data_IF_885971184793
#
_entry.id   IF_885971184793
#
_cell.length_a   1.000
_cell.length_b   1.000
_cell.length_c   1.000
_cell.angle_alpha   90.00
_cell.angle_beta   90.00
_cell.angle_gamma   90.00
#
_symmetry.space_group_name_H-M   'P 1'
#
loop_
_entity.id
_entity.type
_entity.pdbx_description
1 polymer ?
#
# COMPACT_ATOMS: atom_id res chain seq x y z
N UNK A 1 -35.68 -1.00 41.53
CA UNK A 1 -34.40 -0.20 40.55
C UNK A 1 -35.03 -0.46 39.10
N UNK A 2 -35.28 0.35 38.57
CA UNK A 2 -36.14 -0.04 37.02
C UNK A 2 -35.42 -0.61 35.80
N UNK A 3 -35.82 -1.49 34.94
CA UNK A 3 -34.53 -1.70 33.53
C UNK A 3 -34.85 -0.39 33.01
N UNK A 4 -35.45 0.57 32.92
CA UNK A 4 -35.03 1.76 32.12
C UNK A 4 -33.95 2.17 32.82
N UNK A 5 -33.39 2.39 34.13
CA UNK A 5 -32.17 3.29 34.71
C UNK A 5 -30.60 2.23 33.78
N UNK A 6 -31.06 0.94 34.05
CA UNK A 6 -29.82 -0.01 33.30
C UNK A 6 -29.78 0.67 32.22
N UNK A 7 -30.92 0.56 30.83
CA UNK A 7 -30.92 1.07 29.46
C UNK A 7 -29.88 1.56 29.57
N UNK A 8 -29.95 3.39 30.14
CA UNK A 8 -29.74 4.60 30.15
C UNK A 8 -28.15 4.57 30.13
N UNK A 9 -27.72 3.79 31.15
CA UNK A 9 -26.43 3.63 31.46
C UNK A 9 -25.78 2.88 30.66
N UNK A 10 -26.06 1.81 30.03
CA UNK A 10 -25.31 1.17 29.24
C UNK A 10 -25.29 1.60 27.60
N UNK A 11 -26.36 2.84 27.20
CA UNK A 11 -26.34 3.01 25.83
C UNK A 11 -25.59 4.19 26.14
N UNK A 12 -25.18 4.97 27.76
CA UNK A 12 -24.54 6.10 27.20
C UNK A 12 -22.69 5.42 27.32
N UNK A 13 -22.77 4.63 28.16
CA UNK A 13 -21.35 3.70 28.20
C UNK A 13 -20.91 3.05 26.44
N UNK A 14 -21.54 2.66 25.77
CA UNK A 14 -21.29 2.57 24.90
C UNK A 14 -21.41 4.00 24.10
N UNK A 15 -21.89 4.59 24.00
CA UNK A 15 -21.61 6.18 22.86
C UNK A 15 -20.30 6.95 23.55
N UNK A 16 -20.14 6.58 24.48
CA UNK A 16 -18.75 7.27 25.73
C UNK A 16 -17.52 6.65 24.72
N UNK A 17 -17.45 5.13 25.11
CA UNK A 17 -16.47 4.42 24.16
C UNK A 17 -16.47 5.14 22.56
N UNK A 18 -17.22 4.90 21.83
CA UNK A 18 -17.49 5.56 20.54
C UNK A 18 -16.55 6.45 20.41
N UNK A 19 -17.21 7.46 21.31
CA UNK A 19 -16.76 8.71 21.12
C UNK A 19 -14.91 8.72 21.67
N UNK A 20 -14.83 8.43 22.41
CA UNK A 20 -13.31 8.13 22.87
C UNK A 20 -12.32 7.72 21.73
N UNK A 21 -12.83 6.34 21.21
CA UNK A 21 -12.09 5.77 19.77
C UNK A 21 -12.63 6.26 18.73
N UNK A 22 -13.04 7.14 18.12
CA UNK A 22 -13.26 8.24 17.48
C UNK A 22 -11.96 9.40 17.62
N UNK A 23 -11.70 9.98 18.93
CA UNK A 23 -11.10 11.15 18.68
C UNK A 23 -9.50 10.25 18.84
N UNK A 24 -9.05 9.36 19.80
CA UNK A 24 -8.16 8.03 19.34
C UNK A 24 -7.65 7.73 17.66
N UNK A 25 -8.76 7.72 16.97
CA UNK A 25 -8.38 6.89 15.62
C UNK A 25 -8.04 8.36 15.14
N UNK A 26 -8.79 9.65 15.21
CA UNK A 26 -8.76 10.64 14.48
C UNK A 26 -6.58 10.99 15.27
N UNK A 27 -6.57 11.05 16.48
CA UNK A 27 -5.45 11.45 16.88
C UNK A 27 -4.01 10.25 15.75
N UNK A 28 -4.40 9.12 15.93
CA UNK A 28 -3.50 8.31 14.78
C UNK A 28 -3.80 8.93 13.62
N UNK A 29 -4.70 8.70 12.93
CA UNK A 29 -4.62 9.60 11.68
C UNK A 29 -4.50 10.41 11.36
N UNK A 30 -4.65 11.56 12.22
CA UNK A 30 -3.49 12.84 11.93
C UNK A 30 -1.71 12.92 12.13
N UNK A 31 -1.25 12.29 13.04
CA UNK A 31 -0.18 11.95 13.25
C UNK A 31 0.63 10.80 11.96
N UNK A 32 -0.33 10.15 11.03
CA UNK A 32 0.07 9.18 9.88
C UNK A 32 -0.28 9.75 8.84
N UNK A 33 -1.08 11.01 8.45
CA UNK A 33 -1.61 10.60 7.05
C UNK A 33 -0.46 12.05 6.82
N UNK A 34 0.03 12.47 7.07
CA UNK A 34 1.60 13.32 6.74
C UNK A 34 2.11 11.85 5.73
N UNK A 35 2.05 11.28 5.75
CA UNK A 35 2.62 9.80 5.32
C UNK A 35 1.67 9.25 4.05
N UNK A 36 1.12 8.76 4.11
CA UNK A 36 0.25 8.98 3.16
C UNK A 36 -0.20 9.57 2.11
N UNK A 37 -0.47 10.54 2.33
CA UNK A 37 -0.27 11.67 0.63
C UNK A 37 1.18 11.91 0.39
N UNK A 38 2.08 11.79 1.12
CA UNK A 38 3.59 11.62 0.45
C UNK A 38 4.07 10.79 -0.05
N UNK A 39 3.21 9.32 -0.44
CA UNK A 39 3.31 8.40 -1.25
C UNK A 39 4.04 8.81 -2.93
N UNK A 40 3.77 9.83 -3.26
CA UNK A 40 4.27 10.55 -4.37
C UNK A 40 5.95 11.04 -4.22
N UNK A 41 6.94 11.27 -3.33
CA UNK A 41 7.66 11.71 -3.11
C UNK A 41 8.76 10.68 -2.47
N UNK A 42 9.11 9.61 -3.06
CA UNK A 42 9.98 8.95 -2.43
C UNK A 42 11.27 10.06 -2.76
N UNK A 43 12.16 9.84 -1.75
CA UNK A 43 13.59 10.21 -1.78
C UNK A 43 14.00 9.87 -2.71
N UNK A 44 14.92 10.08 -3.90
CA UNK A 44 15.37 9.19 -4.18
C UNK A 44 17.03 9.50 -3.82
N UNK A 45 17.07 8.58 -2.96
CA UNK A 45 18.61 8.05 -1.80
C UNK A 45 18.68 6.51 -2.51
N UNK A 46 19.41 6.70 -3.06
CA UNK A 46 20.14 5.29 -4.07
C UNK A 46 21.24 5.17 -3.39
N UNK A 47 21.59 6.54 -2.14
CA UNK A 47 22.71 6.05 -1.99
C UNK A 47 23.46 5.23 -0.69
N UNK A 48 22.79 5.00 0.19
CA UNK A 48 22.53 4.20 1.52
C UNK A 48 21.33 2.71 1.82
N UNK A 49 21.65 1.93 2.54
CA UNK A 49 20.26 0.86 2.60
C UNK A 49 20.32 0.33 1.66
N UNK A 50 21.06 -1.14 1.01
CA UNK A 50 20.92 -1.97 0.11
C UNK A 50 20.88 -3.12 1.16
N UNK A 51 19.31 -3.92 0.65
CA UNK A 51 19.32 -5.13 1.48
C UNK A 51 19.44 -6.75 1.15
N UNK A 52 19.89 -7.44 1.48
CA UNK A 52 20.43 -8.81 0.89
C UNK A 52 19.59 -9.61 1.44
N UNK A 53 19.31 -10.41 0.08
CA UNK A 53 18.91 -11.81 0.21
C UNK A 53 19.39 -13.20 -0.76
N UNK A 54 19.46 -14.25 0.03
CA UNK A 54 19.42 -15.48 -0.27
C UNK A 54 18.38 -15.73 -1.75
N UNK A 55 19.16 -16.56 -2.60
CA UNK A 55 18.93 -17.18 -3.66
C UNK A 55 18.79 -18.22 -3.71
N UNK A 56 18.14 -19.21 -4.36
CA UNK A 56 18.43 -20.50 -5.22
C UNK A 56 19.04 -20.66 -6.27
N UNK A 57 19.78 -20.01 -6.79
CA UNK A 57 20.68 -19.79 -8.51
C UNK A 57 22.32 -19.99 -7.69
N UNK A 58 22.68 -20.54 -8.36
CA UNK A 58 24.11 -21.22 -8.12
C UNK A 58 25.07 -20.22 -8.90
N UNK A 59 24.97 -19.79 -9.67
CA UNK A 59 25.61 -18.35 -10.12
C UNK A 59 25.84 -16.78 -9.35
N UNK A 60 24.46 -17.09 -8.26
CA UNK A 60 24.25 -15.93 -7.65
C UNK A 60 23.82 -16.45 -6.14
N UNK A 61 24.22 -16.60 -5.40
CA UNK A 61 23.75 -17.12 -3.89
C UNK A 61 23.29 -15.57 -2.78
N UNK A 62 23.65 -14.68 -3.39
CA UNK A 62 23.45 -13.54 -2.53
C UNK A 62 23.19 -12.87 -3.50
N UNK A 63 22.20 -11.90 -3.25
CA UNK A 63 21.49 -10.44 -3.98
C UNK A 63 21.44 -9.37 -3.09
N UNK A 64 22.25 -8.04 -3.57
CA UNK A 64 21.95 -6.39 -3.09
C UNK A 64 21.41 -5.88 -4.08
N UNK A 65 19.81 -5.63 -3.24
CA UNK A 65 18.67 -4.61 -4.09
C UNK A 65 18.32 -3.74 -2.75
N UNK A 66 17.83 -2.72 -3.56
CA UNK A 66 16.83 -1.94 -2.61
C UNK A 66 15.40 -1.37 -3.06
N UNK A 67 14.79 -1.76 -2.25
CA UNK A 67 13.22 -1.16 -3.30
C UNK A 67 13.01 0.07 -2.78
N UNK A 68 12.65 1.19 -3.91
CA UNK A 68 12.99 2.50 -3.90
C UNK A 68 11.54 2.77 -4.33
N UNK A 69 10.85 2.15 -4.55
CA UNK A 69 9.57 2.56 -4.44
C UNK A 69 8.34 1.18 -4.43
N UNK A 70 7.47 1.28 -3.51
CA UNK A 70 6.46 -0.10 -3.47
C UNK A 70 4.69 0.45 -3.18
N UNK A 71 4.11 0.56 -4.30
CA UNK A 71 2.84 1.01 -4.16
C UNK A 71 1.74 -0.25 -4.25
N UNK A 72 1.13 -0.52 -3.44
CA UNK A 72 -0.12 -0.94 -3.18
C UNK A 72 -0.95 -1.15 -3.76
N UNK A 73 -1.15 -2.08 -4.96
CA UNK A 73 -1.77 -2.58 -5.87
C UNK A 73 -3.56 -3.23 -5.78
N UNK A 74 -4.30 -2.40 -5.66
CA UNK A 74 -5.75 -2.63 -5.17
C UNK A 74 -6.35 -3.39 -6.40
N UNK A 75 -6.77 -4.16 -6.46
CA UNK A 75 -6.86 -5.51 -7.29
C UNK A 75 -7.47 -6.59 -7.08
N UNK A 76 -8.26 -7.28 -7.57
CA UNK A 76 -9.02 -8.42 -6.82
C UNK A 76 -7.66 -9.82 -6.79
N UNK A 77 -6.56 -9.82 -7.22
CA UNK A 77 -5.58 -10.30 -7.39
C UNK A 77 -4.70 -9.86 -6.43
N UNK A 78 -4.11 -8.93 -6.45
CA UNK A 78 -3.65 -8.23 -5.62
C UNK A 78 -2.94 -7.20 -4.25
N UNK A 79 -4.47 -7.53 -3.83
CA UNK A 79 -4.76 -7.07 -2.70
C UNK A 79 -3.35 -6.44 -1.51
N UNK A 80 -2.84 -7.42 -1.24
CA UNK A 80 -1.56 -7.49 -0.28
C UNK A 80 -0.05 -7.08 -0.84
N UNK A 81 -0.34 -6.92 -2.27
CA UNK A 81 0.68 -6.89 -2.59
C UNK A 81 0.59 -5.83 -3.55
N UNK A 82 2.46 -5.53 -3.97
CA UNK A 82 2.60 -4.29 -4.57
C UNK A 82 2.97 -3.89 -6.08
N UNK A 83 2.97 -3.13 -6.27
CA UNK A 83 4.27 -3.00 -7.60
C UNK A 83 5.31 -2.05 -6.91
N UNK A 84 6.59 -2.74 -7.16
CA UNK A 84 7.54 -2.47 -6.69
C UNK A 84 8.50 -2.05 -7.68
N UNK A 85 9.38 -0.57 -7.50
CA UNK A 85 10.62 -0.40 -8.10
C UNK A 85 11.96 -0.57 -7.80
N UNK A 86 12.31 -1.22 -8.23
CA UNK A 86 14.10 -1.54 -7.48
C UNK A 86 15.55 -1.35 -8.28
N UNK A 87 16.32 -1.55 -7.21
CA UNK A 87 17.56 -1.04 -7.94
C UNK A 87 18.50 -2.86 -7.60
N UNK A 88 19.11 -3.42 -7.98
CA UNK A 88 20.23 -4.32 -8.02
C UNK A 88 21.51 -4.12 -8.42
N UNK A 89 22.29 -4.18 -7.15
CA UNK A 89 23.82 -3.80 -7.51
C UNK A 89 24.83 -5.08 -7.61
N UNK A 90 24.46 -6.17 -7.89
CA UNK A 90 25.72 -7.20 -7.78
C UNK A 90 24.65 -8.24 -8.78
N UNK A 91 23.98 -7.98 -9.68
CA UNK A 91 23.71 -9.22 -10.44
C UNK A 91 25.05 -9.65 -11.59
N UNK A 92 25.10 -11.04 -11.22
CA UNK A 92 26.40 -11.47 -12.24
C UNK A 92 25.96 -11.83 -13.70
N UNK A 93 26.98 -11.07 -14.69
CA UNK A 93 26.81 -10.49 -16.11
C UNK A 93 26.15 -12.51 -16.49
N UNK A 94 26.78 -13.60 -16.14
CA UNK A 94 26.74 -14.62 -16.59
C UNK A 94 25.41 -15.35 -16.35
N UNK A 95 24.42 -14.65 -16.11
CA UNK A 95 23.08 -15.44 -15.94
C UNK A 95 22.40 -14.81 -16.56
N UNK A 96 21.20 -16.67 -17.14
CA UNK A 96 20.57 -16.37 -18.38
C UNK A 96 19.16 -15.75 -17.61
N UNK A 97 18.63 -15.17 -19.06
CA UNK A 97 16.94 -14.74 -18.47
C UNK A 97 16.37 -15.13 -17.51
N UNK A 98 16.71 -16.69 -17.36
CA UNK A 98 15.52 -17.42 -16.99
C UNK A 98 16.05 -17.26 -14.97
N UNK A 99 17.20 -17.39 -14.66
CA UNK A 99 17.59 -17.06 -13.72
C UNK A 99 17.77 -15.87 -13.29
N UNK A 100 17.99 -14.56 -13.93
CA UNK A 100 17.27 -13.49 -13.50
C UNK A 100 16.28 -13.63 -13.06
N UNK A 101 15.20 -13.90 -14.28
CA UNK A 101 13.93 -13.71 -13.31
C UNK A 101 13.36 -14.35 -12.35
N UNK A 102 14.11 -15.58 -11.60
CA UNK A 102 14.27 -16.79 -10.60
C UNK A 102 14.76 -15.88 -9.77
N UNK A 103 16.07 -14.54 -9.30
CA UNK A 103 16.64 -13.92 -8.51
C UNK A 103 15.52 -12.78 -8.24
N UNK A 104 14.86 -12.17 -9.53
CA UNK A 104 13.87 -11.21 -9.00
C UNK A 104 12.62 -11.66 -8.40
N UNK A 105 12.26 -12.49 -8.95
CA UNK A 105 10.89 -13.33 -8.66
C UNK A 105 11.31 -13.68 -7.08
N UNK A 106 12.60 -14.41 -6.16
CA UNK A 106 12.84 -14.50 -4.95
C UNK A 106 12.67 -13.19 -4.35
N UNK A 107 13.11 -11.98 -4.77
CA UNK A 107 12.57 -10.33 -4.36
C UNK A 107 11.53 -10.22 -4.00
N UNK A 108 10.86 -10.26 -5.07
CA UNK A 108 9.42 -10.01 -5.41
C UNK A 108 8.50 -10.53 -4.34
N UNK A 109 8.86 -12.44 -4.16
CA UNK A 109 7.57 -13.10 -3.53
C UNK A 109 8.00 -12.83 -1.81
N UNK A 110 9.03 -12.92 -1.61
CA UNK A 110 10.13 -12.00 0.29
C UNK A 110 9.41 -10.46 0.66
N UNK A 111 9.14 -9.73 -0.42
CA UNK A 111 8.69 -8.38 0.07
C UNK A 111 7.50 -8.12 -0.71
N UNK A 112 6.54 -9.57 -0.87
CA UNK A 112 5.09 -9.16 -1.25
C UNK A 112 4.79 -8.09 -2.63
N UNK A 113 5.65 -7.89 -3.69
CA UNK A 113 6.12 -7.32 -4.86
C UNK A 113 5.39 -8.44 -6.07
N UNK A 114 4.18 -7.46 -6.54
CA UNK A 114 3.30 -8.67 -7.68
C UNK A 114 3.87 -7.96 -9.26
N UNK A 115 4.29 -6.96 -9.33
CA UNK A 115 4.40 -6.75 -10.41
C UNK A 115 6.19 -5.43 -10.09
N UNK A 116 7.51 -5.88 -10.72
CA UNK A 116 8.50 -5.64 -10.38
C UNK A 116 9.15 -4.84 -11.84
N UNK A 117 9.53 -3.90 -11.77
CA UNK A 117 10.67 -3.11 -12.70
C UNK A 117 12.02 -2.78 -11.72
N UNK A 118 12.80 -3.39 -12.37
CA UNK A 118 14.01 -3.85 -11.98
C UNK A 118 15.50 -2.52 -12.52
N UNK A 119 16.18 -2.29 -12.16
CA UNK A 119 17.58 -1.57 -12.74
C UNK A 119 18.63 -1.71 -11.77
N UNK A 120 19.58 -1.66 -13.00
CA UNK A 120 20.87 -1.71 -12.41
C UNK A 120 21.59 -0.61 -11.51
N UNK A 121 21.03 0.45 -12.20
CA UNK A 121 21.99 2.00 -11.41
C UNK A 121 20.73 2.96 -11.30
N UNK A 122 20.98 3.86 -10.28
CA UNK A 122 20.26 4.62 -9.95
C UNK A 122 19.74 5.71 -11.17
N UNK A 123 20.77 5.94 -12.18
CA UNK A 123 20.49 7.01 -12.82
C UNK A 123 19.69 6.41 -13.76
N UNK A 124 19.27 5.36 -14.31
CA UNK A 124 18.34 4.62 -14.95
C UNK A 124 17.24 5.20 -14.14
N UNK A 125 17.16 4.78 -12.91
CA UNK A 125 16.07 5.19 -11.90
C UNK A 125 15.36 6.39 -12.16
N UNK A 126 16.79 7.84 -11.94
CA UNK A 126 16.05 9.08 -12.02
C UNK A 126 15.44 9.39 -13.48
N UNK A 127 16.29 9.01 -14.49
CA UNK A 127 15.31 9.35 -15.99
C UNK A 127 14.42 8.49 -15.73
N UNK A 128 13.70 7.18 -15.79
CA UNK A 128 12.88 6.57 -15.56
C UNK A 128 11.28 7.49 -14.58
N UNK A 129 11.66 7.99 -13.65
CA UNK A 129 10.66 9.37 -13.01
C UNK A 129 11.02 10.75 -13.20
N UNK A 130 11.73 10.98 -14.37
CA UNK A 130 11.57 12.33 -14.63
C UNK A 130 10.20 12.33 -15.54
N UNK A 131 9.66 13.72 -15.41
CA UNK A 131 8.59 14.29 -15.33
C UNK A 131 8.20 14.62 -17.04
N UNK A 132 9.83 15.26 -17.82
CA UNK A 132 9.81 15.11 -18.94
C UNK A 132 9.96 14.15 -19.60
N UNK A 133 9.02 13.51 -20.96
CA UNK A 133 9.76 12.20 -21.88
C UNK A 133 11.54 12.53 -21.88
N UNK A 134 11.51 11.30 -21.95
CA UNK A 134 13.50 11.20 -22.16
C UNK A 134 13.70 11.46 -23.50
N UNK A 135 15.16 11.80 -23.55
CA UNK A 135 15.54 12.19 -24.84
C UNK A 135 16.12 10.50 -25.59
N UNK A 136 17.06 10.82 -26.46
CA UNK A 136 17.39 9.46 -27.21
C UNK A 136 18.48 8.81 -26.67
N UNK A 137 19.46 9.72 -26.07
CA UNK A 137 20.62 9.03 -24.93
C UNK A 137 19.81 8.35 -23.78
N UNK A 138 18.52 8.92 -22.91
CA UNK A 138 18.22 8.37 -22.29
C UNK A 138 17.66 7.48 -22.07
N UNK A 139 17.25 7.27 -23.18
CA UNK A 139 15.95 6.38 -23.67
C UNK A 139 16.98 4.75 -24.00
N UNK A 140 17.89 5.13 -24.39
CA UNK A 140 19.18 4.19 -24.69
C UNK A 140 20.02 3.97 -23.36
N UNK A 141 20.46 4.46 -22.69
CA UNK A 141 20.81 4.07 -21.16
C UNK A 141 19.53 3.33 -20.75
N UNK A 142 17.94 3.66 -20.43
CA UNK A 142 17.06 3.00 -19.57
C UNK A 142 17.26 1.91 -20.37
N UNK A 143 17.36 1.36 -21.48
CA UNK A 143 16.90 0.02 -22.38
C UNK A 143 18.20 -1.01 -21.89
N UNK A 144 19.61 -0.30 -21.77
CA UNK A 144 20.79 -0.78 -21.42
C UNK A 144 21.06 -1.19 -19.44
N UNK A 145 20.01 -0.51 -19.12
CA UNK A 145 19.98 -0.46 -17.30
C UNK A 145 19.09 -1.24 -16.91
N UNK A 146 17.92 -1.58 -17.77
CA UNK A 146 17.18 -2.14 -17.38
C UNK A 146 17.15 -3.91 -17.29
N UNK A 147 16.92 -3.96 -16.35
CA UNK A 147 17.03 -5.81 -15.69
C UNK A 147 16.07 -6.30 -16.19
N UNK A 148 14.61 -6.24 -15.97
CA UNK A 148 14.07 -6.80 -16.39
C UNK A 148 12.63 -6.00 -15.63
N UNK A 149 11.48 -6.65 -16.83
CA UNK A 149 9.82 -5.95 -16.07
C UNK A 149 9.14 -7.32 -15.61
N UNK A 150 8.51 -7.70 -14.65
CA UNK A 150 8.25 -9.06 -14.31
C UNK A 150 6.88 -8.86 -13.77
N UNK A 151 5.53 -9.65 -13.87
CA UNK A 151 4.57 -9.56 -13.19
C UNK A 151 4.44 -10.96 -12.60
N UNK A 152 4.43 -11.63 -11.47
CA UNK A 152 4.24 -12.64 -10.35
C UNK A 152 2.84 -13.15 -10.22
N UNK A 153 2.80 -14.25 -10.48
CA UNK A 153 0.86 -14.88 -9.96
C UNK A 153 1.31 -15.24 -8.67
N UNK A 154 1.33 -14.02 -7.48
CA UNK A 154 1.67 -14.69 -6.29
C UNK A 154 0.56 -15.03 -5.77
N UNK A 155 -1.05 -15.41 -6.12
CA UNK A 155 -1.96 -15.90 -5.58
C UNK A 155 -1.29 -17.73 -6.02
N UNK A 156 -0.46 -17.88 -6.43
CA UNK A 156 -0.31 -19.68 -6.93
C UNK A 156 0.95 -19.83 -5.57
N UNK A 157 1.62 -18.44 -5.03
CA UNK A 157 2.40 -18.93 -3.99
C UNK A 157 1.98 -18.99 -2.68
N UNK A 158 0.70 -18.40 -2.81
CA UNK A 158 0.07 -18.21 -1.48
C UNK A 158 -0.91 -19.51 -0.90
N UNK A 159 -0.84 -20.08 0.39
CA UNK A 159 -1.64 -20.91 0.86
C UNK A 159 -3.27 -20.74 0.64
N UNK A 160 -3.87 -21.45 1.13
CA UNK A 160 -5.30 -21.83 0.72
C UNK A 160 -5.78 -20.98 2.19
N UNK A 161 -4.78 -21.10 2.90
CA UNK A 161 -5.68 -19.97 4.22
C UNK A 161 -5.31 -18.60 4.14
N UNK A 162 -3.71 -18.24 3.44
CA UNK A 162 -3.38 -16.91 3.48
C UNK A 162 -4.71 -16.57 2.06
N UNK A 163 -4.64 -16.81 0.99
CA UNK A 163 -5.61 -16.53 0.41
C UNK A 163 -7.02 -16.20 0.45
N UNK A 164 -7.48 -17.14 1.66
CA UNK A 164 -8.57 -16.74 2.40
C UNK A 164 -9.02 -15.51 2.77
N UNK A 165 -7.56 -15.17 3.77
CA UNK A 165 -7.41 -14.06 4.96
C UNK A 165 -7.29 -13.03 4.00
N UNK A 166 -6.76 -12.96 2.70
CA UNK A 166 -6.22 -11.60 2.26
C UNK A 166 -7.83 -11.47 1.21
N UNK A 167 -8.54 -12.07 1.03
CA UNK A 167 -9.73 -11.78 0.29
C UNK A 167 -10.83 -11.38 1.26
N UNK A 168 -11.04 -11.60 2.91
CA UNK A 168 -11.73 -11.17 3.24
C UNK A 168 -10.64 -9.70 3.78
N UNK A 169 -9.89 -9.54 3.75
CA UNK A 169 -9.36 -7.98 4.06
C UNK A 169 -9.42 -7.32 2.66
N UNK A 170 -9.63 -7.86 1.54
CA UNK A 170 -10.32 -7.09 0.30
C UNK A 170 -11.55 -6.82 0.75
N UNK A 171 -12.49 -7.71 0.40
CA UNK A 171 -14.02 -7.79 0.71
C UNK A 171 -13.90 -6.57 1.46
N UNK A 172 -13.68 -6.59 3.02
CA UNK A 172 -13.93 -5.84 4.18
C UNK A 172 -13.53 -4.37 3.40
N UNK A 173 -12.40 -3.33 2.81
CA UNK A 173 -11.64 -2.56 2.54
C UNK A 173 -12.85 -1.90 1.76
N UNK A 174 -12.91 -3.08 0.37
CA UNK A 174 -13.98 -2.79 -0.87
C UNK A 174 -15.13 -2.15 -0.09
N UNK A 175 -16.03 -3.20 0.78
CA UNK A 175 -17.25 -2.70 0.96
C UNK A 175 -17.35 -1.21 2.02
N UNK A 176 -16.10 -0.84 2.86
CA UNK A 176 -16.25 0.37 3.47
C UNK A 176 -15.58 1.47 2.81
N UNK A 177 -14.79 1.37 1.69
CA UNK A 177 -14.31 1.80 0.67
C UNK A 177 -15.43 2.55 -0.09
N UNK A 178 -16.27 1.46 -0.63
CA UNK A 178 -17.48 1.91 -1.40
C UNK A 178 -18.84 2.77 -0.69
N UNK A 179 -18.65 2.49 0.13
CA UNK A 179 -19.54 3.46 1.97
C UNK A 179 -18.90 4.88 2.30
N UNK A 180 -18.02 4.65 2.31
CA UNK A 180 -16.96 5.78 2.68
C UNK A 180 -16.91 6.81 1.33
N UNK A 181 -16.86 6.26 0.46
CA UNK A 181 -16.96 6.83 -1.27
C UNK A 181 -18.08 7.64 -1.64
N UNK A 182 -18.97 7.35 -1.54
CA UNK A 182 -20.80 7.72 -1.02
C UNK A 182 -21.59 8.58 -0.18
N UNK A 183 -20.37 8.60 0.67
CA UNK A 183 -20.78 9.35 2.03
C UNK A 183 -20.24 10.61 1.13
N UNK A 184 -18.78 10.61 0.77
CA UNK A 184 -17.45 11.65 0.50
C UNK A 184 -18.19 12.64 -0.61
N UNK A 185 -18.71 11.21 -1.60
CA UNK A 185 -19.36 12.00 -3.65
C UNK A 185 -20.86 13.05 -2.76
N UNK A 186 -21.52 12.98 -1.84
CA UNK A 186 -22.24 13.78 -1.58
C UNK A 186 -21.72 15.10 -1.46
N UNK A 187 -20.56 15.76 -0.98
CA UNK A 187 -19.94 16.82 -1.19
C UNK A 187 -19.55 17.07 -2.59
N UNK A 188 -19.41 18.58 -2.73
CA UNK A 188 -19.18 19.53 -4.11
C UNK A 188 -17.73 19.09 -4.23
N UNK A 189 -17.23 18.71 -5.66
CA UNK A 189 -15.77 18.35 -5.69
C UNK A 189 -14.45 19.88 -5.53
N UNK A 190 -15.55 21.11 -5.80
CA UNK A 190 -14.83 22.12 -5.43
C UNK A 190 -14.37 22.81 -3.52
N UNK A 191 -15.54 22.07 -3.02
CA UNK A 191 -15.76 21.92 -1.41
C UNK A 191 -14.92 20.96 -0.42
N UNK A 192 -14.18 20.42 -1.81
CA UNK A 192 -13.72 18.78 -0.91
C UNK A 192 -12.40 19.63 -0.20
N UNK A 193 -12.23 18.79 1.06
CA UNK A 193 -11.03 19.14 2.19
C UNK A 193 -10.25 17.97 2.18
N UNK A 194 -9.30 17.57 2.90
CA UNK A 194 -8.17 16.59 3.68
C UNK A 194 -9.21 16.62 4.98
N UNK A 195 -9.79 17.27 5.29
CA UNK A 195 -10.63 17.13 6.84
C UNK A 195 -11.82 16.23 6.71
N UNK A 196 -12.56 16.42 5.28
CA UNK A 196 -13.59 15.64 4.91
C UNK A 196 -13.40 13.86 4.52
N UNK A 197 -12.34 13.86 4.38
CA UNK A 197 -11.38 12.65 4.10
C UNK A 197 -11.08 11.63 5.49
N UNK A 198 -10.92 12.78 6.31
CA UNK A 198 -10.17 12.40 7.58
C UNK A 198 -11.36 11.81 8.52
N UNK A 199 -12.49 12.49 8.39
CA UNK A 199 -13.59 12.46 9.08
C UNK A 199 -14.30 11.16 8.81
N UNK A 200 -14.42 11.23 7.35
CA UNK A 200 -14.81 9.66 6.81
C UNK A 200 -14.48 8.29 7.24
N UNK A 201 -12.92 8.24 7.16
CA UNK A 201 -12.32 7.33 7.14
C UNK A 201 -11.96 7.01 9.02
N UNK A 202 -11.81 8.05 9.99
CA UNK A 202 -12.12 7.89 10.89
C UNK A 202 -13.37 7.29 11.48
N UNK A 203 -14.49 7.75 11.32
CA UNK A 203 -16.04 7.59 11.14
C UNK A 203 -16.38 6.06 10.90
N UNK A 204 -15.81 5.26 9.26
CA UNK A 204 -15.50 4.19 9.00
C UNK A 204 -14.80 3.13 9.55
N UNK A 205 -13.86 3.89 10.13
CA UNK A 205 -12.73 2.89 11.21
C UNK A 205 -13.44 2.46 12.89
N UNK A 206 -14.23 3.83 13.42
CA UNK A 206 -15.20 3.48 14.40
C UNK A 206 -15.97 2.42 14.27
N UNK A 207 -16.69 2.51 13.20
CA UNK A 207 -17.75 1.71 12.62
C UNK A 207 -17.73 -0.08 12.82
N UNK A 208 -16.36 -0.21 12.61
CA UNK A 208 -16.24 -0.98 12.04
C UNK A 208 -14.83 -1.92 12.88
N UNK A 209 -14.67 -1.24 13.71
CA UNK A 209 -13.32 -1.75 14.81
C UNK A 209 -13.44 -3.19 15.00
N UNK A 210 -14.54 -4.08 15.83
CA UNK A 210 -14.49 -5.24 16.03
C UNK A 210 -14.30 -6.48 14.97
N UNK A 211 -14.75 -5.99 13.55
CA UNK A 211 -14.88 -6.88 12.31
C UNK A 211 -13.20 -6.23 12.03
N UNK A 212 -12.68 -5.14 11.97
CA UNK A 212 -11.15 -4.76 11.58
C UNK A 212 -10.51 -5.76 12.58
N UNK A 213 -10.62 -5.95 13.61
CA UNK A 213 -9.20 -6.57 14.93
C UNK A 213 -9.79 -7.83 14.58
N UNK A 214 -10.31 -8.58 14.55
CA UNK A 214 -10.71 -9.56 13.79
C UNK A 214 -10.16 -10.18 12.32
N UNK A 215 -10.08 -9.32 11.42
CA UNK A 215 -9.62 -9.19 10.10
C UNK A 215 -8.22 -9.36 9.96
N UNK A 216 -7.81 -8.18 10.83
CA UNK A 216 -6.51 -7.90 10.34
C UNK A 216 -5.53 -8.94 11.33
N UNK A 217 -6.05 -9.50 12.96
CA UNK A 217 -5.46 -10.26 13.39
C UNK A 217 -4.26 -9.74 14.09
N UNK A 218 -4.45 -8.28 14.42
CA UNK A 218 -3.82 -7.34 14.79
C UNK A 218 -3.79 -6.56 16.33
N UNK A 219 -3.38 -6.12 16.99
CA UNK A 219 -3.46 -5.24 18.17
C UNK A 219 -4.46 -3.89 17.37
N UNK A 220 -5.01 -3.44 18.44
CA UNK A 220 -5.95 -1.65 18.11
C UNK A 220 -5.19 -0.94 17.47
N UNK A 221 -4.10 -0.47 18.08
CA UNK A 221 -3.29 0.44 17.30
C UNK A 221 -2.89 0.34 15.56
N UNK A 222 -2.19 -1.05 15.79
CA UNK A 222 -1.77 -1.58 14.39
C UNK A 222 -2.95 -1.80 13.27
N UNK A 223 -4.16 -2.45 13.77
CA UNK A 223 -5.06 -2.78 12.99
C UNK A 223 -5.46 -1.80 12.49
N UNK A 224 -6.06 -0.78 13.35
CA UNK A 224 -6.51 0.82 12.73
C UNK A 224 -5.68 1.54 11.73
N UNK A 225 -4.16 1.78 12.59
CA UNK A 225 -3.50 2.28 11.41
C UNK A 225 -3.59 1.69 10.28
N UNK A 226 -3.53 0.06 9.95
CA UNK A 226 -2.93 -0.45 8.52
C UNK A 226 -4.63 -0.16 7.99
N UNK A 227 -5.27 -0.84 8.51
CA UNK A 227 -6.86 -0.41 7.88
C UNK A 227 -7.23 1.18 7.86
N UNK A 228 -6.88 2.23 8.09
CA UNK A 228 -6.82 3.58 7.58
C UNK A 228 -6.07 3.62 6.25
N UNK A 229 -4.72 3.14 6.76
CA UNK A 229 -4.19 3.33 5.09
C UNK A 229 -4.64 2.72 4.13
N UNK A 230 -5.11 1.33 4.32
CA UNK A 230 -5.37 1.14 3.16
C UNK A 230 -6.31 1.16 2.89
N UNK A 231 -7.70 1.59 3.29
CA UNK A 231 -9.07 2.31 3.32
C UNK A 231 -8.75 3.51 2.37
N UNK A 232 -7.74 4.73 3.08
CA UNK A 232 -7.26 5.68 1.92
C UNK A 232 -6.82 5.25 0.89
N UNK A 233 -5.67 4.37 0.37
CA UNK A 233 -5.27 3.90 -0.54
C UNK A 233 -6.44 3.79 -1.47
N UNK A 234 -7.53 2.49 -1.13
CA UNK A 234 -8.52 2.18 -1.96
C UNK A 234 -9.25 3.43 -2.69
N UNK A 235 -9.73 4.22 -1.36
CA UNK A 235 -10.25 5.50 -2.00
C UNK A 235 -9.83 6.22 -2.97
N UNK A 236 -8.35 6.49 -2.72
CA UNK A 236 -7.80 6.98 -3.52
C UNK A 236 -8.31 6.85 -5.23
N UNK A 237 -7.24 5.65 -5.30
CA UNK A 237 -7.57 5.12 -6.47
C UNK A 237 -8.91 4.43 -7.20
N UNK A 238 -10.37 4.93 -6.05
CA UNK A 238 -11.84 3.91 -6.69
C UNK A 238 -12.46 5.11 -6.61
N UNK A 239 -12.34 6.43 -5.23
CA UNK A 239 -13.00 7.51 -5.47
C UNK A 239 -13.17 8.59 -6.43
N UNK A 240 -13.84 9.09 -7.31
CA UNK A 240 -13.75 10.16 -8.29
C UNK A 240 -13.83 11.16 -7.38
N UNK A 241 -14.19 11.48 -6.39
CA UNK A 241 -13.76 13.34 -5.96
C UNK A 241 -12.49 13.30 -4.85
N UNK A 242 -12.19 12.07 -4.44
CA UNK A 242 -10.55 12.24 -3.96
C UNK A 242 -9.43 11.99 -5.45
N UNK A 243 -9.78 11.32 -6.06
CA UNK A 243 -8.99 11.10 -7.44
C UNK A 243 -9.02 12.67 -7.53
N UNK A 244 -9.90 13.54 -8.57
CA UNK A 244 -9.86 14.64 -8.71
C UNK A 244 -9.34 15.74 -7.50
N UNK A 245 -9.46 15.14 -6.26
CA UNK A 245 -8.48 16.33 -5.14
C UNK A 245 -7.34 16.67 -5.26
N UNK A 246 -6.55 14.97 -5.51
CA UNK A 246 -5.23 14.75 -5.71
C UNK A 246 -4.44 15.02 -6.76
N UNK A 247 -5.55 15.18 -8.34
CA UNK A 247 -5.05 15.46 -9.22
C UNK A 247 -4.95 17.26 -9.42
N UNK A 248 -5.88 17.83 -8.47
CA UNK A 248 -5.87 19.15 -8.34
C UNK A 248 -4.67 19.83 -7.12
N UNK A 249 -3.73 19.14 -6.63
CA UNK A 249 -2.73 19.78 -5.55
C UNK A 249 -1.28 18.62 -5.69
#
# INVERSE_FOLDING_TARGET
MSNTQLFITQTRWVTYERKFMKKLLALIFLTYSSGIFSQNKSEYNCVNDFDEIETEVELQKTVRFKIISSRKLYTKETFEFSEGILIVSNLNEKLNPKEIAQVISTIGIKNNLSKITAFETCHALEIYYKNTKPNEEELNHLKENLIIELSLDINKSLSKKERKRNKKKRDFIETNGINACKVLSKNKPENFSEKDLSNVIVSESSKNIEKMLKIYDLSFEEGSLIFMKDLTTYLVDNCKIIKDFVERN
#
